data_IF_060142098289
#
_entry.id   IF_060142098289
#
_cell.length_a   1.000
_cell.length_b   1.000
_cell.length_c   1.000
_cell.angle_alpha   90.00
_cell.angle_beta   90.00
_cell.angle_gamma   90.00
#
_symmetry.space_group_name_H-M   'P 1'
#
loop_
_entity.id
_entity.type
_entity.pdbx_description
1 polymer ?
#
# COMPACT_ATOMS: atom_id res chain seq x y z
N UNK A 1 0.42 0.70 23.34
CA UNK A 1 -1.17 1.20 22.91
C UNK A 1 -1.94 0.43 22.09
N UNK A 2 -2.68 -0.28 22.75
CA UNK A 2 -3.17 -1.45 21.81
C UNK A 2 -4.35 -0.51 20.85
N UNK A 3 -4.44 -0.72 19.63
CA UNK A 3 -5.64 0.36 18.66
C UNK A 3 -6.41 -0.71 18.54
N UNK A 4 -7.46 -0.17 19.39
CA UNK A 4 -8.58 -1.33 19.05
C UNK A 4 -9.09 -0.43 17.66
N UNK A 5 -9.71 -1.77 17.13
CA UNK A 5 -10.79 -1.55 16.08
C UNK A 5 -11.62 -0.48 15.32
N UNK A 6 -11.45 0.62 16.19
CA UNK A 6 -12.75 1.86 16.02
C UNK A 6 -11.60 3.13 15.43
N UNK A 7 -10.53 2.92 15.42
CA UNK A 7 -9.34 3.62 15.54
C UNK A 7 -8.47 3.64 14.09
N UNK A 8 -8.82 3.29 13.19
CA UNK A 8 -8.45 3.13 11.77
C UNK A 8 -9.28 4.55 11.34
N UNK A 9 -9.68 5.45 11.64
CA UNK A 9 -10.48 6.95 10.74
C UNK A 9 -8.78 7.79 10.75
N UNK A 10 -9.32 8.66 10.20
CA UNK A 10 -8.42 9.97 10.25
C UNK A 10 -8.52 10.15 11.60
N UNK A 11 -8.93 10.48 12.06
CA UNK A 11 -8.45 11.26 13.90
C UNK A 11 -7.13 10.66 14.14
N UNK A 12 -6.54 9.34 14.34
CA UNK A 12 -5.48 8.79 14.45
C UNK A 12 -4.26 9.89 14.37
N UNK A 13 -4.38 10.79 12.80
CA UNK A 13 -3.25 11.55 12.58
C UNK A 13 -3.27 12.89 12.65
N UNK A 14 -4.58 13.40 13.60
CA UNK A 14 -5.22 14.50 13.92
C UNK A 14 -4.52 14.70 15.57
N UNK A 15 -3.87 13.57 16.13
CA UNK A 15 -3.74 13.51 17.41
C UNK A 15 -1.97 14.55 17.49
N UNK A 16 -1.83 14.73 18.36
CA UNK A 16 0.17 15.77 18.72
C UNK A 16 0.82 14.53 18.72
N UNK A 17 0.55 13.72 19.71
CA UNK A 17 1.61 12.49 19.18
C UNK A 17 2.14 11.76 18.18
N UNK A 18 1.31 12.23 17.10
CA UNK A 18 0.61 11.58 15.68
C UNK A 18 2.43 12.75 14.69
N UNK A 19 2.12 13.84 15.16
CA UNK A 19 2.46 14.95 13.85
C UNK A 19 3.98 14.35 13.75
N UNK A 20 4.52 14.28 14.41
CA UNK A 20 6.46 13.88 14.25
C UNK A 20 6.18 12.96 13.05
N UNK A 21 5.47 11.85 13.13
CA UNK A 21 5.33 10.50 12.20
C UNK A 21 5.06 10.88 10.95
N UNK A 22 3.65 11.99 10.93
CA UNK A 22 2.99 12.33 9.70
C UNK A 22 4.05 13.01 8.59
N UNK A 23 5.24 14.04 9.76
CA UNK A 23 5.72 15.09 9.05
C UNK A 23 7.24 14.10 8.22
N UNK A 24 7.49 13.02 9.59
CA UNK A 24 8.47 12.34 8.34
C UNK A 24 8.36 11.22 7.22
N UNK A 25 6.92 11.20 7.04
CA UNK A 25 6.25 10.02 6.09
C UNK A 25 5.80 11.30 4.50
N UNK A 26 5.63 12.62 5.33
CA UNK A 26 5.34 13.43 4.26
C UNK A 26 6.69 13.80 3.75
N UNK A 27 7.75 14.61 4.50
CA UNK A 27 9.35 14.13 3.84
C UNK A 27 9.73 13.73 3.33
N UNK A 28 9.32 12.10 3.51
CA UNK A 28 9.66 10.96 2.57
C UNK A 28 9.05 10.70 1.39
N UNK A 29 7.95 10.96 1.36
CA UNK A 29 7.42 11.07 -0.04
C UNK A 29 7.88 12.32 -0.97
N UNK A 30 7.68 13.62 -0.65
CA UNK A 30 8.38 14.29 -1.40
C UNK A 30 9.71 14.19 -1.78
N UNK A 31 10.56 13.31 -1.44
CA UNK A 31 11.84 12.78 -2.09
C UNK A 31 11.97 12.95 -3.43
N UNK A 32 12.60 13.30 -4.37
CA UNK A 32 12.61 13.28 -5.77
C UNK A 32 13.04 11.79 -5.72
N UNK A 33 12.40 11.46 -7.08
CA UNK A 33 12.37 9.73 -8.07
C UNK A 33 10.94 9.16 -7.18
N UNK A 34 10.90 7.74 -8.02
CA UNK A 34 9.19 7.29 -8.08
C UNK A 34 9.28 6.88 -6.43
N UNK A 35 7.71 6.89 -5.80
CA UNK A 35 7.99 6.67 -4.55
C UNK A 35 6.62 4.78 -4.51
N UNK A 36 7.18 3.67 -4.46
CA UNK A 36 6.68 2.75 -4.09
C UNK A 36 5.52 2.46 -3.00
N UNK A 37 5.01 2.25 -2.34
CA UNK A 37 4.00 1.94 -1.24
C UNK A 37 3.70 0.51 -0.97
N UNK A 38 3.88 0.17 0.14
CA UNK A 38 3.38 -1.54 0.78
C UNK A 38 2.57 -1.49 1.98
N UNK A 39 1.59 -1.60 1.99
CA UNK A 39 0.34 -1.83 2.45
C UNK A 39 0.34 -2.84 3.17
N UNK A 40 0.81 -3.06 4.41
CA UNK A 40 1.08 -4.49 5.18
C UNK A 40 2.14 -5.26 5.12
N UNK A 41 3.11 -4.80 5.15
CA UNK A 41 4.56 -5.42 4.79
C UNK A 41 5.02 -6.31 5.55
N UNK A 42 3.89 -6.80 6.79
CA UNK A 42 4.37 -8.32 7.73
C UNK A 42 5.86 -7.77 8.38
N UNK A 43 6.30 -9.12 7.58
CA UNK A 43 8.13 -9.15 8.01
C UNK A 43 8.91 -8.26 7.36
N UNK A 44 8.66 -7.48 6.43
CA UNK A 44 9.27 -6.70 5.06
C UNK A 44 10.09 -7.15 4.25
N UNK A 45 10.17 -8.14 4.00
CA UNK A 45 10.53 -8.91 2.81
C UNK A 45 11.09 -8.41 1.79
N UNK A 46 9.95 -8.40 1.31
CA UNK A 46 9.64 -7.65 -0.33
C UNK A 46 9.68 -6.94 -0.50
N UNK A 47 9.70 -5.42 0.31
CA UNK A 47 9.89 -3.97 0.31
C UNK A 47 11.49 -4.09 0.62
N UNK A 48 11.89 -4.55 1.24
CA UNK A 48 13.30 -4.53 1.36
C UNK A 48 14.24 -5.04 0.52
N UNK A 49 13.89 -5.80 -0.06
CA UNK A 49 14.35 -6.45 -1.53
C UNK A 49 14.20 -5.74 -2.76
N UNK A 50 12.90 -5.12 -2.81
CA UNK A 50 12.79 -3.74 -3.63
C UNK A 50 13.89 -2.76 -3.29
N UNK A 51 13.53 -2.52 -2.11
CA UNK A 51 14.65 -1.11 -1.60
C UNK A 51 15.75 -1.11 -1.97
N UNK A 52 16.47 -2.27 -1.73
CA UNK A 52 17.89 -2.72 -2.33
C UNK A 52 18.09 -2.53 -3.97
N UNK A 53 16.94 -3.71 -4.76
CA UNK A 53 17.38 -3.89 -5.95
C UNK A 53 17.10 -2.50 -6.59
N UNK A 54 16.27 -1.39 -6.68
CA UNK A 54 15.68 -0.49 -6.89
C UNK A 54 16.00 1.07 -6.36
N UNK A 55 17.33 1.35 -6.32
CA UNK A 55 17.64 2.15 -5.29
C UNK A 55 17.89 3.55 -6.03
N UNK A 56 16.87 3.56 -7.61
CA UNK A 56 16.82 4.81 -7.65
C UNK A 56 15.33 5.34 -7.54
N UNK A 57 14.88 4.56 -6.70
CA UNK A 57 13.12 4.78 -6.24
C UNK A 57 13.09 5.03 -4.54
N UNK A 58 12.33 5.32 -3.85
CA UNK A 58 12.00 5.32 -2.55
C UNK A 58 10.73 4.49 -2.36
N UNK A 59 11.27 3.69 -1.01
CA UNK A 59 10.07 2.76 -0.68
C UNK A 59 9.28 2.58 0.57
N UNK A 60 8.23 2.99 0.60
CA UNK A 60 7.24 3.44 2.08
C UNK A 60 6.58 2.24 2.46
N UNK A 61 6.99 1.76 3.60
CA UNK A 61 6.51 0.26 3.94
C UNK A 61 5.62 0.70 5.35
N UNK A 62 4.35 0.25 5.39
CA UNK A 62 3.11 0.73 6.19
C UNK A 62 2.77 -0.63 6.78
N UNK A 63 2.61 -0.82 8.36
CA UNK A 63 2.09 -1.96 9.23
C UNK A 63 1.50 -1.56 10.66
N UNK A 64 0.48 -2.00 10.95
CA UNK A 64 -0.41 -1.89 11.95
C UNK A 64 0.68 -2.75 13.55
N UNK A 65 1.44 -3.57 13.43
CA UNK A 65 2.07 -4.35 14.20
C UNK A 65 3.64 -3.70 14.44
N UNK A 66 3.39 -3.65 15.82
CA UNK A 66 4.22 -2.69 16.34
C UNK A 66 6.02 -3.91 16.02
N UNK A 67 5.67 -4.66 16.45
CA UNK A 67 6.85 -5.74 16.10
C UNK A 67 7.52 -5.99 14.93
N UNK A 68 6.47 -6.07 14.39
CA UNK A 68 6.85 -5.83 12.89
C UNK A 68 7.84 -4.72 12.33
N UNK A 69 7.26 -3.71 12.54
CA UNK A 69 8.16 -2.26 12.36
C UNK A 69 9.14 -2.67 12.03
N UNK A 70 9.34 -2.46 14.16
CA UNK A 70 10.63 -2.55 14.90
C UNK A 70 11.93 -3.57 14.26
N UNK A 71 11.23 -4.59 13.91
CA UNK A 71 12.09 -5.70 13.39
C UNK A 71 12.60 -5.36 11.76
N UNK A 72 11.95 -4.66 11.06
CA UNK A 72 12.02 -4.93 9.39
C UNK A 72 13.35 -3.32 9.45
N UNK A 73 12.91 -2.44 10.17
CA UNK A 73 13.06 -0.91 10.29
C UNK A 73 14.70 -0.94 10.25
N UNK A 74 14.80 -2.13 11.10
CA UNK A 74 16.85 -2.07 11.43
C UNK A 74 17.55 -2.43 10.12
N UNK A 75 16.82 -3.11 9.35
CA UNK A 75 17.37 -3.62 7.64
C UNK A 75 17.26 -3.04 6.70
N UNK A 76 16.23 -1.66 7.31
CA UNK A 76 16.23 -0.83 5.90
C UNK A 76 16.89 -0.05 5.24
N UNK A 77 17.08 0.21 4.01
CA UNK A 77 18.21 1.01 3.57
C UNK A 77 17.56 2.85 3.68
N UNK A 78 18.51 3.46 3.17
CA UNK A 78 18.49 5.10 3.27
C UNK A 78 17.14 5.44 2.01
N UNK A 79 16.63 4.69 0.98
CA UNK A 79 15.35 4.86 0.14
C UNK A 79 14.17 4.02 0.57
N UNK A 80 14.38 3.72 1.78
CA UNK A 80 13.52 2.90 2.29
C UNK A 80 12.89 3.40 3.85
N UNK A 81 11.56 3.92 3.81
CA UNK A 81 10.95 4.28 5.03
C UNK A 81 9.95 3.40 5.53
N UNK A 82 10.04 2.44 6.77
CA UNK A 82 9.00 1.87 7.69
C UNK A 82 8.35 2.30 8.77
N UNK A 83 7.15 2.31 8.59
CA UNK A 83 6.29 2.88 9.82
C UNK A 83 5.25 2.18 9.78
N UNK A 84 4.94 2.85 11.52
CA UNK A 84 3.80 2.01 12.11
C UNK A 84 2.60 2.95 11.92
N UNK A 85 1.73 2.55 11.06
CA UNK A 85 0.75 3.43 10.31
C UNK A 85 -0.44 2.14 10.16
N UNK A 86 -1.68 3.16 10.00
CA UNK A 86 -2.90 2.09 8.98
C UNK A 86 -2.63 2.75 7.36
N UNK A 87 -2.99 1.50 6.57
CA UNK A 87 -2.69 1.96 5.23
C UNK A 87 -3.87 2.75 4.49
N UNK A 88 -5.10 2.48 5.42
CA UNK A 88 -6.19 3.18 4.74
C UNK A 88 -6.40 4.91 5.03
N UNK A 89 -5.74 5.09 6.52
CA UNK A 89 -5.12 6.73 7.40
C UNK A 89 -4.38 6.60 6.52
N UNK A 90 -3.31 6.71 5.92
CA UNK A 90 -2.42 6.98 5.47
C UNK A 90 -2.41 7.57 4.04
N UNK A 91 -3.59 6.29 2.91
CA UNK A 91 -3.73 7.00 1.81
C UNK A 91 -4.64 7.68 1.56
N UNK A 92 -5.88 7.64 2.97
CA UNK A 92 -7.26 8.67 3.26
C UNK A 92 -6.23 10.70 3.35
N UNK A 93 -5.70 10.52 4.18
CA UNK A 93 -5.35 11.45 4.90
C UNK A 93 -3.71 12.25 5.02
N UNK A 94 -2.71 11.37 4.89
CA UNK A 94 -1.31 11.68 4.96
C UNK A 94 -0.80 11.98 3.77
N UNK A 95 -0.37 11.06 2.73
CA UNK A 95 0.05 10.84 1.57
C UNK A 95 -0.61 12.13 0.49
N UNK A 96 0.26 13.27 -0.08
CA UNK A 96 -0.30 14.00 -0.67
C UNK A 96 -1.00 13.57 -2.17
N UNK A 97 -2.04 13.90 -2.64
CA UNK A 97 -2.42 13.71 -4.07
C UNK A 97 -1.75 13.54 -5.14
N UNK A 98 -1.70 12.42 -5.90
CA UNK A 98 -0.67 11.93 -7.10
C UNK A 98 0.76 11.90 -6.87
N UNK A 99 0.95 11.10 -5.28
CA UNK A 99 2.23 11.30 -4.75
C UNK A 99 2.87 9.69 -4.87
N UNK A 100 2.17 8.92 -5.17
CA UNK A 100 2.49 7.69 -5.29
C UNK A 100 2.62 6.31 -6.82
N UNK A 101 3.60 6.04 -7.00
CA UNK A 101 3.99 5.01 -8.63
C UNK A 101 3.29 4.03 -8.43
N UNK A 102 3.75 3.01 -7.31
CA UNK A 102 3.55 1.93 -7.43
C UNK A 102 2.25 1.77 -5.69
N UNK A 103 1.59 1.03 -5.74
CA UNK A 103 0.69 0.64 -4.41
C UNK A 103 0.69 -1.08 -4.44
N UNK A 104 1.50 -1.70 -3.41
CA UNK A 104 1.65 -3.22 -3.21
C UNK A 104 0.42 -3.52 -1.64
N UNK A 105 -0.60 -4.43 -2.37
CA UNK A 105 -1.25 -5.35 -1.63
C UNK A 105 -1.33 -6.76 -1.51
N UNK A 106 -0.05 -7.19 -0.62
CA UNK A 106 0.37 -8.80 -0.55
C UNK A 106 0.17 -9.52 0.43
N UNK A 107 -1.31 -10.44 -0.30
CA UNK A 107 -1.92 -11.21 0.94
C UNK A 107 -2.81 -10.21 2.25
N UNK A 108 -3.49 -9.48 2.02
CA UNK A 108 -4.29 -8.62 2.95
C UNK A 108 -5.35 -9.52 3.40
N UNK A 109 -5.26 -9.61 4.71
CA UNK A 109 -5.77 -10.34 5.42
C UNK A 109 -7.63 -10.12 5.24
N UNK A 110 -8.37 -11.35 4.90
CA UNK A 110 -9.58 -10.96 4.18
C UNK A 110 -10.15 -10.85 5.72
N UNK A 111 -11.00 -9.74 5.44
CA UNK A 111 -12.05 -9.06 7.05
C UNK A 111 -13.26 -9.17 6.09
N UNK A 112 -14.31 -9.17 6.25
CA UNK A 112 -15.73 -8.78 5.88
C UNK A 112 -16.89 -8.14 6.58
N UNK A 113 -15.90 -6.95 7.66
CA UNK A 113 -16.39 -6.06 8.33
C UNK A 113 -15.45 -4.76 8.50
N UNK A 114 -16.01 -3.84 9.21
CA UNK A 114 -15.11 -2.80 9.27
C UNK A 114 -13.75 -2.68 8.86
N UNK A 115 -13.02 -3.92 9.54
CA UNK A 115 -12.08 -3.86 9.75
C UNK A 115 -11.11 -4.41 7.91
N UNK A 116 -11.69 -4.51 6.82
CA UNK A 116 -11.39 -5.08 5.48
C UNK A 116 -10.66 -3.40 5.01
N UNK A 117 -9.49 -4.18 4.23
CA UNK A 117 -8.63 -3.24 3.78
C UNK A 117 -9.34 -2.68 2.59
N UNK A 118 -9.84 -3.54 1.58
CA UNK A 118 -10.62 -3.40 0.73
C UNK A 118 -12.21 -2.30 0.77
N UNK A 119 -12.24 -1.03 -0.04
CA UNK A 119 -13.62 -0.76 0.63
C UNK A 119 -13.49 -0.07 -0.67
N UNK A 120 -15.04 0.46 -0.96
CA UNK A 120 -14.77 1.93 -2.15
C UNK A 120 -13.87 3.30 -1.84
N UNK A 121 -14.31 3.95 -0.44
CA UNK A 121 -13.54 4.58 0.14
C UNK A 121 -11.71 4.31 0.09
N UNK A 122 -11.68 3.10 -0.11
CA UNK A 122 -9.99 2.27 -0.26
C UNK A 122 -9.75 3.41 -1.52
N UNK A 123 -10.70 2.02 -2.22
CA UNK A 123 -10.17 2.33 -4.09
C UNK A 123 -10.13 4.38 -4.25
N UNK A 124 -11.21 4.88 -3.43
CA UNK A 124 -10.96 6.40 -3.88
C UNK A 124 -9.85 6.67 -3.15
N UNK A 125 -9.19 6.84 -2.52
CA UNK A 125 -8.22 6.68 -1.59
C UNK A 125 -6.73 6.76 -2.36
N UNK A 126 -6.89 5.11 -2.88
CA UNK A 126 -5.68 4.95 -4.32
C UNK A 126 -5.92 5.84 -5.36
N UNK A 127 -7.09 5.97 -5.71
CA UNK A 127 -7.43 6.58 -6.97
C UNK A 127 -6.43 8.37 -6.65
N UNK A 128 -6.92 8.89 -5.54
CA UNK A 128 -6.12 10.28 -5.11
C UNK A 128 -4.79 10.65 -4.82
N UNK A 129 -4.22 9.27 -4.42
CA UNK A 129 -2.67 8.86 -3.95
C UNK A 129 -1.88 8.77 -4.98
N UNK A 130 -2.43 8.40 -6.19
CA UNK A 130 -1.30 7.33 -7.28
C UNK A 130 -1.52 8.55 -7.90
N UNK A 131 -0.51 8.42 -8.81
CA UNK A 131 0.24 9.00 -10.06
C UNK A 131 -0.40 9.10 -11.16
N UNK A 132 -1.21 10.23 -11.96
CA UNK A 132 -1.25 9.31 -13.57
C UNK A 132 -0.38 8.27 -13.97
N UNK A 133 -0.45 7.24 -14.58
CA UNK A 133 -0.04 5.85 -15.03
C UNK A 133 0.90 5.37 -13.68
N UNK A 134 0.41 5.18 -12.84
CA UNK A 134 0.78 4.40 -11.70
C UNK A 134 -0.43 3.62 -11.35
N UNK A 135 0.05 2.26 -10.25
CA UNK A 135 -0.86 1.37 -10.39
C UNK A 135 -0.66 0.89 -8.79
N UNK A 136 -2.06 0.00 -9.17
CA UNK A 136 -2.06 -0.73 -8.19
C UNK A 136 -1.49 -2.78 -8.00
N UNK A 137 -0.97 -2.90 -7.29
CA UNK A 137 -0.96 -4.65 -7.28
C UNK A 137 -1.11 -5.24 -6.14
N UNK A 138 -2.23 -6.14 -6.50
CA UNK A 138 -2.84 -6.92 -5.55
C UNK A 138 -2.72 -8.17 -6.00
N UNK A 139 -2.21 -8.92 -4.52
CA UNK A 139 -1.55 -10.34 -4.65
C UNK A 139 -2.20 -11.02 -3.50
N UNK A 140 -3.12 -12.25 -3.81
CA UNK A 140 -3.60 -12.89 -2.73
C UNK A 140 -3.61 -14.38 -3.19
N UNK A 141 -4.08 -15.43 -2.19
CA UNK A 141 -4.19 -16.90 -2.47
C UNK A 141 -6.14 -17.09 -1.78
N UNK A 142 -6.53 -16.10 -1.92
CA UNK A 142 -8.01 -15.67 -1.53
C UNK A 142 -8.71 -15.70 -2.54
N UNK A 143 -9.17 -16.49 -3.26
CA UNK A 143 -9.70 -16.42 -4.35
C UNK A 143 -11.27 -15.17 -4.60
N UNK A 144 -12.18 -15.01 -3.18
CA UNK A 144 -13.20 -14.66 -2.97
C UNK A 144 -12.53 -12.73 -2.86
N UNK A 145 -11.46 -13.09 -1.88
CA UNK A 145 -11.40 -11.68 -1.91
C UNK A 145 -10.16 -10.77 -3.05
N UNK A 146 -9.69 -12.15 -4.19
CA UNK A 146 -9.58 -11.56 -5.49
C UNK A 146 -10.70 -10.86 -6.35
N UNK A 147 -11.88 -11.70 -6.60
CA UNK A 147 -12.96 -11.21 -7.10
C UNK A 147 -13.63 -10.27 -6.61
N UNK A 148 -13.41 -9.75 -5.12
CA UNK A 148 -14.25 -8.71 -4.68
C UNK A 148 -13.35 -7.22 -5.03
N UNK A 149 -11.94 -7.65 -4.89
CA UNK A 149 -11.08 -6.52 -5.57
C UNK A 149 -11.12 -6.54 -6.99
N UNK A 150 -11.75 -7.58 -7.98
CA UNK A 150 -12.09 -6.98 -9.36
C UNK A 150 -13.54 -6.51 -9.11
N UNK A 151 -14.01 -6.43 -8.52
CA UNK A 151 -15.45 -5.87 -8.61
C UNK A 151 -15.40 -4.24 -8.55
N UNK A 152 -14.35 -4.23 -7.30
CA UNK A 152 -14.15 -2.65 -6.14
C UNK A 152 -13.72 -1.93 -7.62
N UNK A 153 -12.35 -2.56 -8.21
CA UNK A 153 -11.60 -2.08 -9.36
C UNK A 153 -12.32 -1.61 -10.53
N UNK A 154 -13.64 -2.39 -10.57
CA UNK A 154 -14.33 -2.26 -11.96
C UNK A 154 -13.84 -0.92 -12.94
N UNK A 155 -13.48 -0.90 -13.80
CA UNK A 155 -13.74 0.44 -14.93
C UNK A 155 -11.80 0.81 -14.72
N UNK A 156 -11.01 0.49 -13.91
CA UNK A 156 -9.68 0.77 -13.65
C UNK A 156 -9.01 0.09 -15.00
N UNK A 157 -8.42 0.19 -16.03
CA UNK A 157 -7.69 -0.70 -16.70
C UNK A 157 -6.71 -1.10 -16.17
N UNK A 158 -6.38 -2.29 -17.10
CA UNK A 158 -5.43 -3.54 -16.35
C UNK A 158 -3.64 -2.68 -16.88
N UNK A 159 -2.68 -2.53 -15.89
CA UNK A 159 -1.72 -2.17 -15.73
C UNK A 159 -0.35 -3.38 -16.19
N UNK A 160 0.80 -3.00 -16.34
CA UNK A 160 1.70 -2.93 -16.67
C UNK A 160 2.11 -3.73 -15.06
N UNK A 161 3.01 -5.28 -14.09
CA UNK A 161 3.28 -5.14 -13.09
C UNK A 161 4.30 -4.21 -12.80
N UNK A 162 4.34 -3.50 -11.57
CA UNK A 162 4.92 -2.32 -11.34
C UNK A 162 6.56 -3.22 -10.69
N UNK A 163 7.99 -2.67 -10.66
CA UNK A 163 8.80 -3.45 -9.96
C UNK A 163 8.97 -4.37 -8.68
N UNK A 164 8.92 -5.65 -9.16
CA UNK A 164 8.72 -7.00 -8.12
C UNK A 164 10.33 -7.13 -7.94
N UNK A 165 10.69 -7.29 -6.57
CA UNK A 165 11.83 -7.67 -6.43
C UNK A 165 11.87 -9.71 -6.58
N UNK A 166 13.02 -10.25 -5.87
CA UNK A 166 13.01 -11.70 -6.19
C UNK A 166 12.54 -12.39 -4.96
N UNK A 167 12.28 -11.42 -3.69
CA UNK A 167 11.89 -11.89 -2.15
C UNK A 167 10.54 -12.25 -2.37
N UNK A 168 10.28 -13.34 -1.53
CA UNK A 168 8.77 -14.05 -1.69
C UNK A 168 8.45 -13.25 -0.17
N UNK A 169 6.79 -13.09 -0.35
CA UNK A 169 6.52 -12.84 1.28
C UNK A 169 6.11 -14.45 2.11
N UNK A 170 6.14 -14.30 3.17
CA UNK A 170 6.30 -15.42 4.02
C UNK A 170 4.77 -16.46 3.48
N UNK A 171 3.76 -15.46 3.33
CA UNK A 171 2.73 -16.35 2.51
C UNK A 171 2.55 -16.81 1.46
N UNK A 172 3.27 -15.97 0.48
CA UNK A 172 3.41 -16.82 -0.88
C UNK A 172 4.47 -18.20 -0.32
N UNK A 173 5.74 -18.16 0.25
CA UNK A 173 6.34 -19.33 0.24
C UNK A 173 5.39 -20.47 0.87
N UNK A 174 4.47 -19.82 1.64
CA UNK A 174 3.42 -20.69 2.20
C UNK A 174 2.57 -21.71 0.70
N UNK A 175 2.09 -20.91 0.21
CA UNK A 175 1.27 -21.05 -1.35
C UNK A 175 2.34 -22.17 -1.93
N UNK A 176 3.46 -21.52 -2.46
CA UNK A 176 4.51 -22.17 -2.88
C UNK A 176 4.31 -23.67 -2.62
N UNK A 177 4.91 -24.06 -1.39
CA UNK A 177 5.11 -25.35 -0.39
C UNK A 177 3.90 -26.46 -0.65
N UNK A 178 2.62 -26.00 -0.33
CA UNK A 178 1.46 -26.17 -0.57
C UNK A 178 0.81 -26.31 -1.80
N UNK A 179 0.93 -26.25 -2.57
CA UNK A 179 0.19 -25.97 -4.08
C UNK A 179 -0.79 -25.25 -4.05
N UNK A 180 -0.59 -24.28 -3.37
CA UNK A 180 -2.79 -23.06 -2.70
C UNK A 180 -1.85 -22.25 -4.58
N UNK A 181 -3.39 -21.97 -4.83
CA UNK A 181 -3.57 -20.50 -6.03
C UNK A 181 -2.80 -19.47 -5.46
N UNK A 182 -2.23 -18.72 -6.28
CA UNK A 182 -2.09 -17.78 -6.09
C UNK A 182 -2.62 -16.41 -6.89
N UNK A 183 -3.58 -15.37 -7.00
CA UNK A 183 -4.47 -14.13 -7.78
C UNK A 183 -3.47 -13.36 -7.47
N UNK A 184 -3.55 -12.62 -8.80
CA UNK A 184 -3.13 -11.31 -9.62
C UNK A 184 -4.35 -10.39 -9.88
N UNK A 185 -4.02 -8.88 -9.12
CA UNK A 185 -4.45 -7.75 -10.08
C UNK A 185 -3.72 -6.98 -10.08
N UNK A 186 -3.52 -6.28 -11.05
CA UNK A 186 -2.52 -5.48 -11.54
C UNK A 186 -2.86 -4.44 -12.73
N UNK A 187 -3.62 -3.07 -11.92
CA UNK A 187 -4.20 -1.81 -12.75
C UNK A 187 -4.08 -0.43 -12.33
N UNK A 188 -3.99 0.05 -13.29
CA UNK A 188 -4.06 1.58 -13.09
C UNK A 188 -5.65 2.74 -12.38
N UNK A 189 -5.29 4.12 -11.84
CA UNK A 189 -6.00 4.66 -11.82
C UNK A 189 -6.91 5.57 -13.08
N UNK A 190 -8.39 4.81 -13.76
CA UNK A 190 -8.98 5.94 -15.37
C UNK A 190 -8.08 7.28 -14.51
N UNK A 191 -8.11 7.86 -16.36
CA UNK A 191 -7.41 9.02 -16.50
C UNK A 191 -8.63 10.08 -15.71
N UNK A 192 -7.87 11.13 -15.27
CA UNK A 192 -9.03 12.34 -14.56
C UNK A 192 -9.86 12.60 -15.78
N UNK A 193 -11.29 12.35 -15.51
CA UNK A 193 -12.13 12.99 -16.88
C UNK A 193 -12.27 14.00 -16.36
N UNK A 194 -11.99 15.01 -17.62
CA UNK A 194 -11.56 16.27 -17.69
C UNK A 194 -13.08 17.04 -17.59
N UNK A 195 -13.41 17.98 -16.58
CA UNK A 195 -14.11 18.21 -16.49
C UNK A 195 -15.05 19.46 -17.68
N UNK A 196 -15.89 19.17 -17.81
CA UNK A 196 -16.72 19.77 -19.31
C UNK A 196 -16.07 21.38 -19.33
N UNK A 197 -14.94 21.97 -20.02
CA UNK A 197 -14.59 23.59 -20.20
C UNK A 197 -16.41 24.00 -20.13
N UNK A 198 -16.98 24.98 -19.58
CA UNK A 198 -18.16 25.50 -19.29
C UNK A 198 -17.60 26.76 -20.50
N UNK A 199 -18.28 26.38 -21.51
CA UNK A 199 -18.01 27.30 -22.74
C UNK A 199 -19.05 28.85 -22.65
#
# INVERSE_FOLDING_TARGET
MRIRGTLYGSLLYERPEHAGTVATIRAFAARPGPLGLEVGFDHGMCILDRARRFPGANWLGVEIRRRRVEAAARHAPANCLLARVDGRALLATVLPAASVDWLYLYFPTPHEDRRALLSAEFVASCHRALKPGGAVYLRTDVATLHAAASVLFAGWPEAAPPPVGEERSRRERVCQRDGLPVFDLCVSPPPAVKAPTAG
#
